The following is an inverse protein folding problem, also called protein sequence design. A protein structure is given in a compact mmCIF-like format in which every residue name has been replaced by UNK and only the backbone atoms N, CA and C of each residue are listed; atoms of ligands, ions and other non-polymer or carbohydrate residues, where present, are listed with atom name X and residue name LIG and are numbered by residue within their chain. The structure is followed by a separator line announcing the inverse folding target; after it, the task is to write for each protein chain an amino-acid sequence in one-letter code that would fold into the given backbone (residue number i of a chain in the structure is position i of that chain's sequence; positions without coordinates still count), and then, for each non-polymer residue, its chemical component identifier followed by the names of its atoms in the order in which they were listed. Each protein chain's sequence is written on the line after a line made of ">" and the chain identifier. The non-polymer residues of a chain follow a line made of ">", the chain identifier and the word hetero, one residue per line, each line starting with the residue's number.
data_IF_452887166920
#
_entry.id   IF_452887166920
#
_cell.length_a   1.000
_cell.length_b   1.000
_cell.length_c   1.000
_cell.angle_alpha   90.00
_cell.angle_beta   90.00
_cell.angle_gamma   90.00
#
_symmetry.space_group_name_H-M   'P 1'
#
loop_
_entity.id
_entity.type
_entity.pdbx_description
1 polymer ?
#
# COMPACT_ATOMS: atom_id res chain seq x y z
N UNK A 1 10.15 -16.07 -0.99
CA UNK A 1 10.58 -14.27 -0.39
C UNK A 1 9.63 -13.52 -1.26
N UNK A 2 8.67 -12.85 -0.71
CA UNK A 2 7.78 -11.44 -1.24
C UNK A 2 9.02 -10.86 -2.33
N UNK A 3 8.61 -10.11 -3.48
CA UNK A 3 9.39 -9.02 -3.86
C UNK A 3 9.53 -7.64 -3.42
N UNK A 4 8.47 -7.46 -2.37
CA UNK A 4 7.90 -6.28 -1.64
C UNK A 4 9.04 -6.23 -0.67
N UNK A 5 8.80 -7.36 0.01
CA UNK A 5 9.79 -7.71 1.44
C UNK A 5 11.60 -7.64 0.72
N UNK A 6 11.76 -8.21 -0.36
CA UNK A 6 13.41 -8.26 -0.37
C UNK A 6 13.31 -6.37 -0.40
N UNK A 7 12.54 -5.72 -1.31
CA UNK A 7 13.02 -4.46 -1.71
C UNK A 7 12.65 -3.36 -0.40
N UNK A 8 12.04 -3.87 0.40
CA UNK A 8 12.23 -3.27 2.33
C UNK A 8 13.75 -3.45 2.59
N UNK A 9 13.42 -4.67 2.70
CA UNK A 9 15.26 -5.43 3.55
C UNK A 9 16.16 -4.95 2.61
N UNK A 10 16.50 -4.83 1.28
CA UNK A 10 17.38 -4.11 0.33
C UNK A 10 17.15 -2.83 0.12
N UNK A 11 16.83 -1.89 0.73
CA UNK A 11 16.33 -0.89 -0.09
C UNK A 11 17.29 0.13 0.03
N UNK A 12 19.01 -0.23 0.13
CA UNK A 12 19.93 0.28 0.31
C UNK A 12 20.26 0.18 -1.66
N UNK A 13 19.86 -0.99 -1.57
CA UNK A 13 20.21 -1.20 -3.29
C UNK A 13 19.39 -0.84 -4.34
N UNK A 14 17.80 -0.88 -3.79
CA UNK A 14 16.66 -0.28 -4.73
C UNK A 14 16.64 0.82 -4.53
N UNK A 15 16.67 1.88 -3.68
CA UNK A 15 16.03 2.76 -3.80
C UNK A 15 17.00 4.11 -4.51
N UNK A 16 16.77 4.11 -5.62
CA UNK A 16 16.74 4.78 -6.64
C UNK A 16 16.37 6.05 -7.27
N UNK A 17 16.65 7.20 -7.49
CA UNK A 17 15.50 8.15 -7.50
C UNK A 17 14.83 8.37 -9.26
N UNK A 18 13.41 8.39 -9.06
CA UNK A 18 12.66 8.28 -10.63
C UNK A 18 13.46 9.10 -11.14
N UNK A 19 13.57 8.63 -12.36
CA UNK A 19 13.65 10.39 -13.84
C UNK A 19 12.94 9.66 -15.09
N UNK A 20 11.60 10.90 -14.89
CA UNK A 20 11.01 10.46 -15.72
C UNK A 20 11.12 12.01 -17.38
N UNK A 21 10.84 11.36 -18.33
CA UNK A 21 11.32 12.17 -19.70
C UNK A 21 10.03 12.22 -20.70
N UNK A 22 9.73 13.38 -21.45
CA UNK A 22 8.67 13.06 -22.41
C UNK A 22 7.61 13.96 -21.64
N UNK A 23 6.30 13.13 -22.05
CA UNK A 23 5.13 13.59 -21.60
C UNK A 23 5.41 14.07 -19.76
N UNK A 24 5.56 13.28 -18.99
CA UNK A 24 6.04 12.44 -17.71
C UNK A 24 7.06 13.45 -16.96
N UNK A 25 7.50 14.00 -17.65
CA UNK A 25 8.73 15.65 -17.02
C UNK A 25 8.57 15.98 -16.01
N UNK A 26 7.16 16.53 -15.87
CA UNK A 26 6.48 17.38 -14.69
C UNK A 26 6.53 16.32 -13.39
N UNK A 27 6.33 15.33 -13.69
CA UNK A 27 6.45 14.39 -12.49
C UNK A 27 7.42 14.29 -11.68
N UNK A 28 8.76 14.52 -12.11
CA UNK A 28 10.27 14.24 -11.83
C UNK A 28 10.07 15.17 -9.83
N UNK A 29 10.67 14.50 -9.07
CA UNK A 29 10.97 15.33 -7.91
C UNK A 29 11.61 15.99 -8.04
N UNK A 30 11.76 17.28 -7.34
CA UNK A 30 12.63 18.84 -6.78
C UNK A 30 13.91 17.44 -5.97
N UNK A 31 15.00 18.53 -5.95
CA UNK A 31 16.06 18.22 -5.55
C UNK A 31 16.06 17.62 -3.98
N UNK A 32 15.42 18.78 -3.27
CA UNK A 32 14.99 18.66 -2.15
C UNK A 32 13.82 17.78 -1.37
N UNK A 33 13.38 17.69 -2.64
CA UNK A 33 12.25 16.75 -2.39
C UNK A 33 12.70 15.35 -2.33
N UNK A 34 13.79 14.49 -2.91
CA UNK A 34 14.68 13.68 -3.06
C UNK A 34 15.41 13.58 -1.79
N UNK A 35 15.95 14.51 -1.56
CA UNK A 35 17.03 14.72 -0.65
C UNK A 35 16.02 14.18 1.00
N UNK A 36 14.23 15.05 1.30
CA UNK A 36 14.27 14.76 1.95
C UNK A 36 13.74 13.18 2.36
N UNK A 37 13.59 12.28 1.09
CA UNK A 37 13.08 11.10 1.22
C UNK A 37 14.18 10.11 1.69
N UNK A 38 15.24 10.71 1.03
CA UNK A 38 16.18 9.71 1.50
C UNK A 38 16.95 9.92 2.54
N UNK A 39 16.73 10.78 3.70
CA UNK A 39 16.96 11.15 5.12
C UNK A 39 15.61 10.46 5.63
N UNK A 40 14.58 10.15 5.09
CA UNK A 40 13.85 9.38 6.03
C UNK A 40 13.18 8.18 5.90
N UNK A 41 13.69 7.54 4.46
CA UNK A 41 14.24 5.93 4.29
C UNK A 41 15.64 5.97 4.30
N UNK A 42 15.99 5.64 5.48
CA UNK A 42 17.80 5.56 5.88
C UNK A 42 17.66 4.51 7.03
N UNK A 43 18.48 4.26 7.90
CA UNK A 43 19.14 3.32 8.72
C UNK A 43 18.54 4.40 9.87
N UNK A 44 17.87 4.20 11.10
CA UNK A 44 17.29 4.44 11.96
C UNK A 44 18.21 5.73 12.76
N UNK A 45 19.41 5.40 13.01
CA UNK A 45 20.34 6.35 13.36
C UNK A 45 20.79 7.76 12.96
N UNK A 46 20.56 7.57 11.63
CA UNK A 46 20.18 9.35 10.66
C UNK A 46 19.42 9.06 10.47
N UNK A 47 18.00 8.58 10.25
CA UNK A 47 16.39 9.01 10.59
C UNK A 47 16.24 10.61 10.72
N UNK A 48 15.70 11.49 9.94
CA UNK A 48 15.19 12.85 10.53
C UNK A 48 14.19 11.76 11.49
N UNK A 49 14.20 12.13 12.97
CA UNK A 49 13.25 11.66 13.88
C UNK A 49 12.77 12.44 14.85
N UNK A 50 13.08 14.37 15.08
CA UNK A 50 11.69 15.00 15.29
C UNK A 50 11.08 15.94 14.56
N UNK A 51 10.07 16.71 14.97
CA UNK A 51 9.14 17.40 14.20
C UNK A 51 10.17 18.67 14.05
N UNK A 52 10.96 19.37 14.89
CA UNK A 52 11.47 20.15 14.48
C UNK A 52 12.83 19.83 13.06
N UNK A 53 13.52 18.89 13.33
CA UNK A 53 14.34 18.46 12.23
C UNK A 53 13.83 18.71 10.84
N UNK A 54 12.22 17.99 10.71
CA UNK A 54 11.16 18.07 9.48
C UNK A 54 11.31 19.47 9.25
N UNK A 55 10.63 20.09 10.25
CA UNK A 55 10.27 21.40 9.39
C UNK A 55 11.57 22.45 9.33
N UNK A 56 12.81 22.01 9.41
CA UNK A 56 13.96 22.86 9.56
C UNK A 56 14.82 22.40 8.21
N UNK A 57 14.02 21.11 7.49
CA UNK A 57 14.73 20.64 5.89
C UNK A 57 14.19 21.77 4.65
N UNK A 58 14.80 22.02 3.93
CA UNK A 58 14.82 22.94 2.58
C UNK A 58 13.66 22.46 2.14
N UNK A 59 12.93 21.19 2.23
CA UNK A 59 11.92 21.25 1.08
C UNK A 59 10.61 21.52 2.08
N UNK A 60 10.96 21.87 3.07
CA UNK A 60 9.65 22.55 4.46
C UNK A 60 10.31 23.87 4.42
N UNK A 61 10.78 23.96 5.23
CA UNK A 61 11.21 25.63 5.92
C UNK A 61 11.09 26.42 4.61
N UNK A 62 11.30 26.32 3.71
CA UNK A 62 11.17 27.43 2.37
C UNK A 62 9.71 27.74 1.76
N UNK A 63 9.17 26.63 2.42
CA UNK A 63 7.85 27.02 1.73
C UNK A 63 6.58 26.76 2.88
N UNK A 64 6.45 26.06 3.29
CA UNK A 64 5.48 26.03 4.22
C UNK A 64 5.81 26.87 6.08
N UNK A 65 5.03 27.70 6.59
CA UNK A 65 5.21 27.64 7.72
C UNK A 65 4.03 27.07 8.88
N UNK A 66 4.91 26.27 9.24
CA UNK A 66 4.01 24.90 10.30
C UNK A 66 2.63 25.64 11.26
N UNK A 67 3.00 26.83 11.54
CA UNK A 67 2.10 27.60 12.51
C UNK A 67 0.96 27.96 12.24
N UNK A 68 0.95 28.42 10.87
CA UNK A 68 0.06 29.19 10.22
C UNK A 68 -0.69 27.99 9.54
N UNK A 69 -0.19 26.56 9.27
CA UNK A 69 -0.74 25.52 8.47
C UNK A 69 -2.70 24.93 8.86
N UNK A 70 -2.85 25.33 9.64
CA UNK A 70 -3.96 25.31 10.41
C UNK A 70 -5.05 26.51 10.68
N UNK A 71 -4.75 27.50 10.46
CA UNK A 71 -5.34 29.18 10.94
C UNK A 71 -6.09 29.72 9.29
N UNK A 72 -6.64 30.67 9.50
CA UNK A 72 -6.86 31.52 8.76
C UNK A 72 -5.89 32.09 7.39
N UNK A 73 -4.69 32.83 8.41
CA UNK A 73 -3.66 32.44 7.74
C UNK A 73 -2.56 31.47 7.01
N UNK A 74 -2.93 30.43 7.28
CA UNK A 74 -2.10 29.56 6.04
C UNK A 74 -2.63 29.26 4.34
N UNK A 75 -1.96 28.81 4.32
CA UNK A 75 -1.75 28.34 2.55
C UNK A 75 -3.56 27.00 2.39
N UNK A 76 -4.28 27.05 1.57
CA UNK A 76 -5.31 26.96 1.37
C UNK A 76 -5.05 25.32 0.80
N UNK A 77 -5.51 24.77 1.02
CA UNK A 77 -5.40 23.06 0.98
C UNK A 77 -5.74 22.76 -0.65
N UNK A 78 -4.86 22.07 -1.16
CA UNK A 78 -4.45 21.90 -2.45
C UNK A 78 -6.13 21.09 -3.42
N UNK A 79 -6.96 20.52 -2.61
CA UNK A 79 -7.97 19.69 -2.81
C UNK A 79 -8.55 19.78 -1.68
N UNK A 80 -10.48 20.80 -1.66
CA UNK A 80 -11.16 20.61 -0.88
C UNK A 80 -12.46 20.14 -1.31
N UNK A 81 -13.16 19.18 -0.31
CA UNK A 81 -13.94 18.24 -0.76
C UNK A 81 -15.25 18.88 -0.99
N UNK A 82 -16.02 18.60 -1.70
CA UNK A 82 -17.23 19.05 -1.94
C UNK A 82 -18.39 18.07 -1.40
N UNK A 83 -19.20 18.06 -0.51
CA UNK A 83 -20.11 17.66 0.50
C UNK A 83 -20.87 18.14 0.27
N UNK A 84 -22.31 17.40 -0.37
CA UNK A 84 -23.92 17.37 -0.39
C UNK A 84 -24.32 17.29 1.01
N UNK A 85 -23.94 16.26 2.44
CA UNK A 85 -24.66 16.54 3.49
C UNK A 85 -23.44 15.95 4.51
N UNK A 86 -23.85 15.72 5.64
CA UNK A 86 -22.89 15.55 7.00
C UNK A 86 -22.67 13.80 6.98
N UNK A 87 -23.67 13.40 6.07
CA UNK A 87 -23.51 11.59 5.89
C UNK A 87 -23.05 11.05 4.39
N UNK A 88 -22.38 12.29 3.54
CA UNK A 88 -22.07 12.07 2.11
C UNK A 88 -20.31 10.73 2.27
N UNK A 89 -20.77 9.99 1.56
CA UNK A 89 -20.02 8.95 1.49
C UNK A 89 -19.39 8.67 -0.44
N UNK A 90 -20.01 9.93 -0.96
CA UNK A 90 -19.05 9.69 -2.06
C UNK A 90 -17.95 9.83 -2.80
N UNK A 91 -16.82 10.43 -1.65
CA UNK A 91 -15.35 10.19 -1.71
C UNK A 91 -14.78 8.91 -0.78
N UNK A 92 -15.79 7.33 -0.71
CA UNK A 92 -15.56 6.50 -0.18
C UNK A 92 -16.17 5.28 -1.28
N UNK A 93 -15.14 4.38 -1.72
CA UNK A 93 -15.74 3.48 -2.22
C UNK A 93 -17.02 2.63 -1.45
N UNK A 94 -17.98 2.32 -2.45
CA UNK A 94 -19.35 1.11 -1.88
C UNK A 94 -18.91 -0.11 -2.06
N UNK A 95 -18.50 -0.84 -1.15
CA UNK A 95 -18.21 -2.53 -1.51
C UNK A 95 -19.65 -3.07 -1.67
N UNK A 96 -20.97 -2.51 -1.76
CA UNK A 96 -21.94 -3.21 -2.98
C UNK A 96 -21.91 -3.01 -3.83
N UNK A 97 -21.34 -2.03 -4.37
CA UNK A 97 -21.18 -1.49 -5.83
C UNK A 97 -20.08 -2.48 -6.96
N UNK A 98 -20.80 -3.11 -7.39
CA UNK A 98 -19.76 -4.10 -8.68
C UNK A 98 -18.68 -3.51 -9.34
N UNK A 99 -18.70 -1.56 -9.26
CA UNK A 99 -18.09 -0.99 -10.18
C UNK A 99 -16.71 -0.57 -9.52
N UNK A 100 -16.75 -0.23 -8.02
CA UNK A 100 -15.61 -0.25 -7.20
C UNK A 100 -15.35 -1.39 -6.57
N UNK A 101 -15.94 -2.74 -6.81
CA UNK A 101 -15.04 -4.08 -6.63
C UNK A 101 -14.32 -4.70 -7.63
N UNK A 102 -14.70 -4.20 -9.01
CA UNK A 102 -13.78 -4.34 -9.97
C UNK A 102 -12.32 -3.85 -9.77
N UNK A 103 -12.17 -2.51 -8.82
CA UNK A 103 -10.87 -2.40 -8.77
C UNK A 103 -10.13 -2.86 -7.77
N UNK A 104 -10.51 -3.92 -6.90
CA UNK A 104 -10.15 -4.52 -5.84
C UNK A 104 -9.87 -6.29 -6.42
N UNK A 105 -10.44 -6.25 -7.88
CA UNK A 105 -10.22 -7.58 -8.43
C UNK A 105 -8.85 -8.23 -8.34
N UNK A 106 -7.84 -7.71 -8.92
CA UNK A 106 -6.77 -7.80 -8.69
C UNK A 106 -5.68 -8.61 -6.97
N UNK A 107 -6.21 -7.60 -6.43
CA UNK A 107 -6.17 -8.11 -4.77
C UNK A 107 -7.24 -8.57 -4.44
N UNK A 108 -7.82 -9.26 -4.77
CA UNK A 108 -8.88 -10.27 -3.93
C UNK A 108 -8.33 -11.72 -4.70
N UNK A 109 -7.84 -11.61 -6.21
CA UNK A 109 -7.65 -13.06 -6.68
C UNK A 109 -5.99 -13.46 -5.98
N UNK A 110 -4.90 -11.88 -6.09
CA UNK A 110 -4.00 -12.07 -5.37
C UNK A 110 -4.00 -13.15 -3.50
N UNK A 111 -4.72 -12.05 -2.72
CA UNK A 111 -4.88 -12.63 -1.62
C UNK A 111 -5.32 -14.15 -1.70
N UNK A 112 -6.53 -14.63 -2.57
CA UNK A 112 -6.93 -16.40 -2.92
C UNK A 112 -5.79 -16.83 -3.25
N UNK A 113 -5.00 -16.57 -4.04
CA UNK A 113 -3.73 -17.74 -4.76
C UNK A 113 -2.61 -17.46 -3.25
N UNK A 114 -2.55 -16.32 -2.41
CA UNK A 114 -1.07 -16.63 -1.25
C UNK A 114 -2.05 -17.40 -0.80
N UNK A 115 -3.58 -17.26 -0.16
CA UNK A 115 -4.25 -17.88 0.99
C UNK A 115 -4.21 -19.49 0.34
N UNK A 116 -4.34 -19.87 -0.74
CA UNK A 116 -4.23 -21.31 -1.44
C UNK A 116 -2.65 -21.82 -1.07
N UNK A 117 -1.81 -21.11 -1.74
CA UNK A 117 0.01 -21.39 -1.13
C UNK A 117 -0.43 -21.88 -0.02
N UNK A 118 -0.51 -20.80 0.75
CA UNK A 118 -0.41 -21.15 1.89
C UNK A 118 -0.58 -22.48 2.95
N UNK A 119 -2.36 -22.45 2.57
CA UNK A 119 -2.73 -24.27 2.97
C UNK A 119 -2.06 -25.23 2.15
N UNK A 120 -1.73 -25.20 1.19
CA UNK A 120 -0.64 -26.52 0.50
C UNK A 120 0.50 -26.57 1.04
N UNK A 121 1.35 -25.49 1.72
CA UNK A 121 2.04 -25.38 2.30
C UNK A 121 2.53 -26.43 3.60
N UNK A 122 0.85 -25.75 4.70
CA UNK A 122 0.70 -26.06 5.69
C UNK A 122 0.41 -27.43 5.70
N UNK A 123 -0.28 -28.01 4.53
CA UNK A 123 -1.00 -29.37 4.43
C UNK A 123 0.42 -30.32 3.92
N UNK A 124 1.46 -29.65 3.23
CA UNK A 124 2.88 -30.70 2.85
C UNK A 124 3.49 -30.69 4.40
N UNK A 125 3.52 -30.28 5.06
CA UNK A 125 4.37 -29.92 6.30
C UNK A 125 3.41 -31.10 7.01
N UNK A 126 2.35 -30.91 7.09
CA UNK A 126 1.90 -32.08 8.34
C UNK A 126 1.55 -33.47 7.49
N UNK A 127 1.58 -33.52 6.21
CA UNK A 127 1.87 -34.98 5.41
C UNK A 127 3.41 -35.53 5.91
N UNK A 128 4.45 -34.61 5.80
CA UNK A 128 5.77 -35.13 6.15
C UNK A 128 5.71 -35.35 7.14
N UNK A 129 5.43 -34.89 8.41
CA UNK A 129 5.50 -35.15 9.80
C UNK A 129 4.69 -36.35 10.11
N UNK A 130 3.83 -37.13 9.80
CA UNK A 130 3.28 -38.53 9.42
C UNK A 130 4.56 -39.59 9.21
N UNK A 131 5.22 -39.62 8.35
CA UNK A 131 6.36 -40.16 8.06
C UNK A 131 7.20 -40.48 9.05
N UNK A 132 7.42 -39.90 10.53
CA UNK A 132 8.65 -39.99 11.33
C UNK A 132 7.95 -39.75 12.82
N UNK A 133 6.83 -41.01 13.17
CA UNK A 133 6.40 -41.16 14.42
C UNK A 133 6.51 -42.74 14.70
N UNK A 134 7.73 -43.44 14.85
CA UNK A 134 7.99 -44.17 16.07
C UNK A 134 7.42 -43.40 17.65
N UNK A 135 6.55 -44.49 18.10
CA UNK A 135 5.68 -44.27 19.38
C UNK A 135 7.19 -43.51 20.55
N UNK A 136 6.25 -42.20 20.57
CA UNK A 136 6.34 -41.65 22.15
C UNK A 136 5.71 -40.58 22.16
N UNK A 137 4.69 -40.84 23.39
CA UNK A 137 3.50 -39.84 23.88
C UNK A 137 4.17 -38.69 23.99
N UNK A 138 3.44 -37.34 23.64
CA UNK A 138 3.93 -35.86 24.05
C UNK A 138 2.52 -34.86 23.72
N UNK A 139 2.07 -34.61 24.83
CA UNK A 139 0.95 -33.50 25.10
C UNK A 139 0.47 -32.54 23.90
N UNK A 140 0.24 -32.03 23.15
CA UNK A 140 -0.40 -31.46 22.17
C UNK A 140 -2.37 -32.19 21.68
N UNK A 141 -2.96 -32.44 22.56
CA UNK A 141 -4.22 -32.83 22.72
C UNK A 141 -5.56 -32.32 23.30
N UNK A 142 -4.66 -30.99 23.46
CA UNK A 142 -5.77 -30.32 24.45
C UNK A 142 -5.70 -29.04 23.84
N UNK A 143 -6.30 -28.50 22.42
CA UNK A 143 -6.70 -27.57 22.11
C UNK A 143 -7.82 -27.44 20.96
N UNK A 144 -9.02 -28.25 21.66
CA UNK A 144 -10.30 -27.95 20.49
C UNK A 144 -10.65 -26.25 20.45
N UNK A 145 -11.01 -25.92 19.48
CA UNK A 145 -12.11 -24.90 19.59
C UNK A 145 -13.08 -25.12 19.65
N UNK A 146 -13.91 -24.73 20.71
CA UNK A 146 -15.20 -24.56 21.07
C UNK A 146 -15.94 -23.86 19.94
N UNK A 147 -17.60 -24.50 19.03
CA UNK A 147 -18.35 -23.94 18.46
C UNK A 147 -18.57 -22.39 18.43
N UNK A 148 -17.94 -21.47 17.67
CA UNK A 148 -19.03 -20.08 17.67
C UNK A 148 -19.66 -19.91 16.10
N UNK A 149 -20.92 -20.86 16.23
CA UNK A 149 -22.09 -20.29 15.36
C UNK A 149 -22.01 -18.57 15.74
N UNK A 150 -22.28 -17.90 14.78
CA UNK A 150 -22.80 -16.43 14.81
C UNK A 150 -21.71 -15.44 14.67
N UNK A 151 -21.90 -14.92 13.61
CA UNK A 151 -21.79 -13.47 12.96
C UNK A 151 -22.78 -13.27 11.83
N UNK A 152 -24.06 -13.13 12.11
CA UNK A 152 -24.86 -12.35 11.32
C UNK A 152 -25.07 -10.71 12.34
N UNK A 153 -25.36 -10.00 11.44
CA UNK A 153 -24.81 -8.56 11.48
C UNK A 153 -23.92 -7.71 10.52
N UNK A 154 -23.61 -6.53 9.80
CA UNK A 154 -25.09 -5.38 9.71
C UNK A 154 -25.13 -4.65 8.66
N UNK A 155 -25.79 -5.40 7.62
CA UNK A 155 -25.94 -5.19 6.11
C UNK A 155 -27.23 -4.21 6.33
N UNK A 156 -26.85 -2.26 6.51
CA UNK A 156 -28.15 -1.69 6.36
C UNK A 156 -28.03 -1.53 4.96
N UNK A 157 -29.30 -1.96 4.65
CA UNK A 157 -29.99 -1.53 3.47
C UNK A 157 -30.26 0.10 3.32
N UNK A 158 -29.56 0.70 2.47
CA UNK A 158 -30.00 2.14 2.01
C UNK A 158 -29.95 2.42 0.85
N UNK A 159 -31.20 2.17 0.11
CA UNK A 159 -31.37 2.70 -1.47
C UNK A 159 -31.32 4.20 -1.64
N UNK A 160 -30.27 4.42 -1.80
CA UNK A 160 -30.05 6.39 -2.75
C UNK A 160 -30.03 6.10 -4.33
N UNK A 161 -30.83 5.78 -5.04
CA UNK A 161 -30.75 6.39 -6.30
C UNK A 161 -30.56 7.98 -6.43
N UNK A 162 -29.59 8.35 -6.66
CA UNK A 162 -29.75 10.08 -7.26
C UNK A 162 -28.43 10.11 -7.93
N UNK A 163 -28.63 11.04 -9.00
CA UNK A 163 -27.39 11.30 -10.02
C UNK A 163 -26.50 11.30 -9.59
N UNK A 164 -25.10 11.08 -10.33
CA UNK A 164 -24.01 11.46 -10.56
C UNK A 164 -23.94 12.52 -11.24
N UNK A 165 -23.04 13.51 -10.63
CA UNK A 165 -22.18 14.33 -11.31
C UNK A 165 -21.19 13.84 -12.38
N UNK A 166 -20.88 14.12 -13.61
CA UNK A 166 -19.61 13.12 -14.34
C UNK A 166 -18.61 13.46 -13.27
N UNK A 167 -18.26 12.49 -12.98
CA UNK A 167 -16.57 12.48 -12.65
C UNK A 167 -16.31 11.98 -13.63
N UNK A 168 -14.94 12.78 -13.97
CA UNK A 168 -14.23 12.48 -15.18
C UNK A 168 -14.08 10.97 -15.31
N UNK A 169 -14.11 10.41 -16.38
CA UNK A 169 -13.79 8.93 -16.84
C UNK A 169 -12.20 9.16 -17.05
N UNK A 170 -11.74 8.66 -16.28
CA UNK A 170 -9.82 8.49 -16.31
C UNK A 170 -9.67 7.40 -17.49
N UNK A 171 -8.95 8.22 -18.30
CA UNK A 171 -8.72 7.71 -19.73
C UNK A 171 -8.13 6.54 -19.95
N UNK A 172 -8.51 5.52 -21.04
CA UNK A 172 -7.39 4.15 -20.79
C UNK A 172 -6.24 3.91 -20.59
N UNK A 173 -5.50 5.36 -20.47
CA UNK A 173 -4.18 5.95 -21.08
C UNK A 173 -3.93 5.96 -19.23
N UNK A 174 -4.51 6.33 -18.11
CA UNK A 174 -4.74 6.15 -16.86
C UNK A 174 -4.39 5.29 -16.04
N UNK A 175 -5.13 4.09 -16.72
CA UNK A 175 -4.83 3.02 -16.45
C UNK A 175 -3.60 2.07 -16.73
N UNK A 176 -3.03 2.50 -17.99
CA UNK A 176 -1.63 2.22 -18.63
C UNK A 176 -0.56 2.67 -17.12
N UNK A 177 -0.88 3.97 -17.18
CA UNK A 177 0.11 4.88 -16.50
C UNK A 177 -0.12 4.34 -14.88
N UNK A 178 -1.22 3.82 -14.22
CA UNK A 178 -1.47 2.85 -13.04
C UNK A 178 -0.39 1.69 -13.33
N UNK A 179 -0.75 1.02 -14.11
CA UNK A 179 0.14 -0.54 -14.57
C UNK A 179 1.76 -0.13 -14.14
N UNK A 180 2.16 1.28 -14.96
CA UNK A 180 3.87 1.03 -14.86
C UNK A 180 4.14 1.86 -13.32
N UNK A 181 2.91 2.27 -12.81
CA UNK A 181 3.63 3.04 -11.25
C UNK A 181 3.29 1.94 -10.49
N UNK A 182 4.30 1.13 -10.32
CA UNK A 182 4.43 -0.08 -9.24
C UNK A 182 5.19 0.68 -8.11
N UNK A 183 4.54 1.80 -7.54
CA UNK A 183 4.90 2.54 -6.40
C UNK A 183 6.70 2.72 -6.31
N UNK A 184 7.04 2.99 -5.58
CA UNK A 184 8.82 2.96 -5.15
C UNK A 184 9.35 2.02 -5.89
N UNK A 185 9.24 0.82 -6.47
CA UNK A 185 9.26 -0.56 -7.59
C UNK A 185 10.01 -0.42 -8.79
N UNK A 186 11.26 0.11 -8.58
CA UNK A 186 12.08 -0.26 -9.74
C UNK A 186 11.64 -1.03 -10.66
N UNK A 187 12.24 -1.01 -11.82
CA UNK A 187 12.05 -1.67 -13.32
C UNK A 187 13.20 -2.70 -12.74
N UNK A 188 13.04 -3.98 -12.93
CA UNK A 188 13.98 -4.58 -12.48
C UNK A 188 15.42 -4.82 -12.96
N UNK A 189 16.57 -4.29 -13.07
CA UNK A 189 17.58 -4.65 -13.87
C UNK A 189 17.93 -6.06 -13.26
N UNK A 190 17.56 -6.72 -14.49
CA UNK A 190 18.01 -8.28 -14.31
C UNK A 190 19.73 -8.78 -13.78
N UNK A 191 18.74 -8.82 -12.39
CA UNK A 191 20.15 -9.52 -11.72
C UNK A 191 20.49 -10.88 -11.48
N UNK A 192 20.03 -11.37 -13.17
CA UNK A 192 20.76 -12.16 -13.95
C UNK A 192 22.61 -12.98 -13.36
N UNK A 193 22.94 -13.11 -12.64
CA UNK A 193 24.35 -13.93 -12.68
C UNK A 193 25.87 -12.32 -12.27
N UNK A 194 25.82 -12.88 -11.74
CA UNK A 194 27.37 -12.38 -11.32
C UNK A 194 27.97 -13.80 -9.83
N UNK A 195 27.59 -14.49 -10.34
CA UNK A 195 28.73 -15.28 -10.25
C UNK A 195 29.58 -16.22 -10.95
N UNK A 196 30.90 -15.89 -10.43
CA UNK A 196 32.14 -16.01 -11.77
C UNK A 196 32.79 -14.59 -12.32
N UNK A 197 33.23 -13.69 -11.09
CA UNK A 197 34.99 -13.68 -11.89
C UNK A 197 35.67 -13.37 -10.79
#
# INVERSE_FOLDING_TARGET
>A
MDEIWVNVYKWKEVLERPVYSGEDEEFNLSDESWDLITKLITDRSKRISSLNQLQAHPFFMNHIKFSDLRTERGDIPPFIPKLESDIDTTYFDDFNNPQDLLMYKDILEKHEKDCKKIKKEILKDNTTNIVKEDNKSGLLNKLKPKNVNGIKGLFGIGDNKKSKPALQVLNQEDDELRKEFIGFTYKHKDFYNQQNK
#
